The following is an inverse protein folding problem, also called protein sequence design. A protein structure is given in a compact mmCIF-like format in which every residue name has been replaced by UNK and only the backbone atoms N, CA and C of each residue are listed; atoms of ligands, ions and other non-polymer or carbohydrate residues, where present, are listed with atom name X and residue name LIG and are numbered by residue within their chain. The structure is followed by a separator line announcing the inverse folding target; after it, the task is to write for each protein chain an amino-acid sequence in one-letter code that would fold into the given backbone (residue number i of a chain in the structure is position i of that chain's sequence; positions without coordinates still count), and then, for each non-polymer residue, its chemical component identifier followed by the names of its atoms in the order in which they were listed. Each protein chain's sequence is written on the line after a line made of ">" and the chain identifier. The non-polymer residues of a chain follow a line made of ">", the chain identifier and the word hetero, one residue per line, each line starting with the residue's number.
data_IF_648220251626
#
_entry.id   IF_648220251626
#
_cell.length_a   1.000
_cell.length_b   1.000
_cell.length_c   1.000
_cell.angle_alpha   90.00
_cell.angle_beta   90.00
_cell.angle_gamma   90.00
#
_symmetry.space_group_name_H-M   'P 1'
#
loop_
_entity.id
_entity.type
_entity.pdbx_description
1 polymer ?
#
# COMPACT_ATOMS: atom_id res chain seq x y z
N UNK A 1 2.71 -22.24 7.03
CA UNK A 1 2.10 -22.67 5.74
C UNK A 1 2.97 -24.13 5.57
N UNK A 2 1.72 -25.50 5.21
CA UNK A 2 2.37 -26.70 5.20
C UNK A 2 2.53 -27.05 3.61
N UNK A 3 3.96 -27.78 3.32
CA UNK A 3 4.02 -27.53 2.35
C UNK A 3 3.18 -28.72 1.69
N UNK A 4 2.78 -28.67 0.39
CA UNK A 4 1.84 -29.94 -0.52
C UNK A 4 3.24 -30.42 -0.52
N UNK A 5 3.77 -32.02 -0.84
CA UNK A 5 4.88 -32.76 -1.16
C UNK A 5 4.79 -32.78 -2.54
N UNK A 6 6.01 -33.29 -3.49
CA UNK A 6 5.45 -33.15 -4.45
C UNK A 6 5.42 -32.24 -5.61
N UNK A 7 5.55 -30.83 -5.42
CA UNK A 7 5.02 -29.82 -6.24
C UNK A 7 5.59 -28.81 -6.30
N UNK A 8 6.25 -27.89 -7.73
CA UNK A 8 6.98 -27.09 -7.48
C UNK A 8 5.97 -25.42 -7.08
N UNK A 9 6.40 -24.60 -6.54
CA UNK A 9 5.40 -23.78 -6.38
C UNK A 9 6.74 -22.55 -6.06
N UNK A 10 6.53 -21.11 -6.90
CA UNK A 10 6.76 -20.11 -6.61
C UNK A 10 5.64 -19.24 -5.81
N UNK A 11 5.91 -19.03 -4.67
CA UNK A 11 5.44 -17.76 -3.77
C UNK A 11 5.63 -16.67 -4.17
N UNK A 12 5.21 -15.65 -4.52
CA UNK A 12 5.03 -14.51 -4.62
C UNK A 12 4.53 -13.52 -3.53
N UNK A 13 5.26 -12.60 -2.98
CA UNK A 13 5.19 -12.13 -1.77
C UNK A 13 4.95 -10.36 -2.12
N UNK A 14 3.82 -9.64 -2.28
CA UNK A 14 3.91 -8.17 -2.57
C UNK A 14 3.88 -7.52 -1.35
N UNK A 15 4.51 -6.21 -1.29
CA UNK A 15 4.32 -5.62 -0.06
C UNK A 15 3.08 -4.77 -0.35
N UNK A 16 3.12 -3.49 0.33
CA UNK A 16 2.16 -2.45 0.56
C UNK A 16 1.69 -2.21 -1.11
N UNK A 17 0.14 -1.95 -1.58
CA UNK A 17 0.18 -1.63 -2.58
C UNK A 17 0.32 0.04 -3.11
N UNK A 18 0.43 0.46 -4.03
CA UNK A 18 0.43 1.94 -4.64
C UNK A 18 -1.09 2.14 -4.23
N UNK A 19 -2.24 1.43 -4.39
CA UNK A 19 -3.61 1.32 -4.87
C UNK A 19 -4.28 1.78 -3.41
N UNK A 20 -3.41 1.76 -2.24
CA UNK A 20 -3.79 1.64 -0.91
C UNK A 20 -3.68 3.20 -0.65
N UNK A 21 -3.03 3.81 -1.12
CA UNK A 21 -2.51 5.34 -1.01
C UNK A 21 -4.15 6.09 -1.12
N UNK A 22 -4.98 5.39 -2.50
CA UNK A 22 -6.35 5.73 -2.58
C UNK A 22 -7.19 5.73 -1.61
N UNK A 23 -7.34 5.39 -0.62
CA UNK A 23 -7.88 5.26 0.47
C UNK A 23 -8.19 6.93 1.17
N UNK A 24 -7.18 7.82 1.21
CA UNK A 24 -7.22 9.11 1.22
C UNK A 24 -7.63 10.25 0.38
N UNK A 25 -7.84 9.80 -0.92
CA UNK A 25 -8.26 10.55 -2.03
C UNK A 25 -9.55 11.74 -1.53
N UNK A 26 -10.51 11.10 -0.72
CA UNK A 26 -11.64 11.98 -0.25
C UNK A 26 -11.18 13.01 0.94
N UNK A 27 -10.57 12.62 1.94
CA UNK A 27 -9.74 13.52 2.77
C UNK A 27 -8.66 14.71 2.40
N UNK A 28 -7.68 14.35 1.31
CA UNK A 28 -7.69 14.69 0.17
C UNK A 28 -7.74 16.34 -0.11
N UNK A 29 -8.99 15.90 -0.63
CA UNK A 29 -9.88 16.52 -1.92
C UNK A 29 -10.58 17.46 -1.25
N UNK A 30 -11.15 17.29 0.86
CA UNK A 30 -11.65 18.17 1.27
C UNK A 30 -11.06 18.83 2.34
N UNK A 31 -10.27 18.55 2.53
CA UNK A 31 -9.24 18.96 3.71
C UNK A 31 -7.90 19.02 3.72
N UNK A 32 -7.21 18.41 2.62
CA UNK A 32 -5.80 18.37 2.16
C UNK A 32 -5.30 17.80 3.49
N UNK A 33 -5.84 16.52 4.07
CA UNK A 33 -5.23 15.78 4.81
C UNK A 33 -5.10 14.35 4.42
N UNK A 34 -4.07 13.61 5.08
CA UNK A 34 -3.98 12.67 5.17
C UNK A 34 -4.54 12.17 6.51
N UNK A 35 -4.98 11.13 7.11
CA UNK A 35 -5.08 10.60 8.42
C UNK A 35 -5.10 9.40 8.78
N UNK A 36 -3.96 8.89 9.76
CA UNK A 36 -3.11 7.49 9.25
C UNK A 36 -2.75 7.48 10.97
N UNK A 37 -3.13 5.86 11.61
CA UNK A 37 -2.81 5.69 12.80
C UNK A 37 -1.15 5.50 12.92
N UNK A 38 -0.96 4.94 11.73
CA UNK A 38 0.81 4.58 11.61
C UNK A 38 1.39 6.22 11.43
N UNK A 39 2.65 6.78 11.86
CA UNK A 39 3.16 7.77 11.88
C UNK A 39 3.82 7.83 10.57
N UNK A 40 3.49 9.42 9.90
CA UNK A 40 3.94 9.70 8.44
C UNK A 40 5.09 9.69 8.32
N UNK A 41 6.24 9.82 8.98
CA UNK A 41 7.67 9.55 8.85
C UNK A 41 7.85 7.90 8.92
N UNK A 42 7.47 6.73 8.78
CA UNK A 42 7.71 5.64 9.11
C UNK A 42 7.55 5.23 7.45
N UNK A 43 8.76 4.31 6.88
CA UNK A 43 9.38 4.26 6.18
C UNK A 43 8.15 2.79 5.67
N UNK A 44 7.52 3.17 4.53
CA UNK A 44 6.67 1.99 3.72
C UNK A 44 7.38 1.52 2.54
N UNK A 45 7.21 0.18 2.17
CA UNK A 45 7.22 -0.36 1.13
C UNK A 45 6.29 -0.78 0.09
N UNK A 46 6.48 -0.16 -0.77
CA UNK A 46 5.03 0.18 -1.86
C UNK A 46 5.33 -1.37 -3.31
N UNK A 47 4.26 -1.18 -3.92
CA UNK A 47 4.41 -1.92 -5.14
C UNK A 47 3.02 -1.61 -5.94
N UNK A 48 4.07 -1.85 -7.17
CA UNK A 48 2.97 -1.40 -8.16
C UNK A 48 2.15 -2.90 -8.84
N UNK A 49 0.74 -2.53 -9.46
CA UNK A 49 0.21 -3.82 -10.12
C UNK A 49 1.23 -4.87 -11.00
N UNK A 50 1.37 -3.98 -11.83
CA UNK A 50 2.52 -4.01 -12.93
C UNK A 50 3.72 -4.73 -12.97
N UNK A 51 4.56 -4.09 -11.65
CA UNK A 51 5.63 -4.72 -11.31
C UNK A 51 5.62 -6.32 -10.30
N UNK A 52 4.24 -6.26 -9.78
CA UNK A 52 3.59 -7.78 -9.38
C UNK A 52 3.56 -8.62 -10.26
N UNK A 53 2.96 -8.27 -11.97
CA UNK A 53 2.77 -8.56 -12.83
C UNK A 53 4.17 -9.28 -13.69
N UNK A 54 5.07 -7.98 -13.58
CA UNK A 54 6.40 -8.64 -13.83
C UNK A 54 7.51 -9.79 -13.59
N UNK A 55 7.27 -10.21 -12.15
CA UNK A 55 7.84 -11.27 -11.50
C UNK A 55 6.56 -12.37 -11.52
N UNK A 56 5.49 -12.47 -11.53
CA UNK A 56 4.70 -13.31 -11.96
C UNK A 56 4.55 -13.83 -13.38
N UNK A 57 4.61 -13.40 -14.27
CA UNK A 57 4.69 -13.55 -15.92
C UNK A 57 5.78 -14.88 -15.86
N UNK A 58 7.13 -14.64 -15.77
CA UNK A 58 8.07 -15.77 -16.01
C UNK A 58 7.89 -16.57 -14.27
N UNK A 59 7.10 -16.81 -13.65
CA UNK A 59 7.43 -17.91 -12.64
C UNK A 59 5.99 -18.53 -13.11
N UNK A 60 5.18 -18.23 -13.39
CA UNK A 60 4.13 -19.09 -14.51
C UNK A 60 4.09 -19.49 -15.93
N UNK A 61 5.49 -19.46 -16.58
CA UNK A 61 5.85 -19.65 -17.49
C UNK A 61 6.63 -20.99 -17.60
N UNK A 62 8.04 -20.39 -16.14
CA UNK A 62 9.13 -21.13 -15.31
C UNK A 62 9.12 -21.69 -14.25
N UNK A 63 7.74 -22.30 -13.28
CA UNK A 63 7.97 -22.57 -12.14
C UNK A 63 9.43 -23.10 -11.49
N UNK A 64 10.42 -22.23 -10.97
CA UNK A 64 11.28 -22.82 -10.29
C UNK A 64 11.17 -24.16 -9.54
N UNK A 65 11.93 -25.54 -9.50
CA UNK A 65 11.70 -26.47 -8.72
C UNK A 65 11.90 -25.93 -7.36
N UNK A 66 10.90 -26.96 -6.31
CA UNK A 66 10.43 -27.13 -5.32
C UNK A 66 9.67 -25.37 -5.09
N UNK A 67 10.18 -25.45 -3.67
CA UNK A 67 9.37 -24.12 -2.86
C UNK A 67 10.35 -22.64 -3.03
N UNK A 68 10.11 -21.57 -3.74
CA UNK A 68 10.62 -20.27 -3.76
C UNK A 68 9.77 -19.26 -3.60
N UNK A 69 10.36 -18.33 -2.96
CA UNK A 69 10.25 -17.16 -2.70
C UNK A 69 10.27 -15.89 -3.12
N UNK A 70 9.26 -15.56 -3.69
CA UNK A 70 9.53 -13.79 -4.74
C UNK A 70 9.00 -13.26 -4.09
N UNK A 71 9.70 -11.53 -4.07
CA UNK A 71 9.07 -10.46 -2.79
C UNK A 71 8.88 -9.24 -4.51
N UNK A 72 7.86 -8.68 -4.36
CA UNK A 72 7.25 -8.05 -5.09
C UNK A 72 7.71 -6.23 -4.46
N UNK A 73 8.29 -5.78 -5.16
CA UNK A 73 8.52 -4.36 -4.19
C UNK A 73 9.27 -3.46 -5.81
N UNK A 74 8.27 -2.08 -5.48
CA UNK A 74 8.52 -1.33 -6.63
C UNK A 74 9.55 0.18 -6.27
N UNK A 75 9.07 0.50 -4.84
CA UNK A 75 9.97 1.80 -4.16
C UNK A 75 9.20 1.79 -2.77
N UNK A 76 10.35 2.33 -1.73
CA UNK A 76 10.13 2.92 -0.70
C UNK A 76 10.24 4.51 -0.27
N UNK A 77 9.17 4.75 0.16
CA UNK A 77 8.91 6.33 0.32
C UNK A 77 8.06 6.09 2.32
N UNK A 78 8.35 7.48 2.72
CA UNK A 78 7.38 7.59 3.60
C UNK A 78 5.65 8.34 3.56
N UNK A 79 5.14 8.28 4.28
CA UNK A 79 3.91 9.25 3.99
C UNK A 79 3.91 10.78 3.77
N UNK A 80 4.99 10.91 4.44
CA UNK A 80 5.65 12.38 4.49
C UNK A 80 6.15 12.45 2.63
N UNK A 81 6.81 11.80 2.71
CA UNK A 81 7.41 11.82 1.35
C UNK A 81 6.62 11.93 0.02
N UNK A 82 5.35 11.24 0.19
CA UNK A 82 4.00 11.40 -0.78
C UNK A 82 3.23 12.47 -0.43
N UNK A 83 2.86 13.08 0.66
CA UNK A 83 2.37 13.98 0.32
C UNK A 83 2.69 15.40 0.08
N UNK A 84 4.02 15.29 0.33
CA UNK A 84 5.31 16.60 -0.11
C UNK A 84 4.94 16.29 -1.62
N UNK A 85 5.85 15.58 -2.04
CA UNK A 85 5.51 15.46 -3.90
C UNK A 85 4.28 15.49 -4.23
N UNK A 86 3.19 15.07 -3.91
CA UNK A 86 2.11 15.48 -4.11
C UNK A 86 1.54 16.98 -4.08
N UNK A 87 2.25 17.34 -2.94
CA UNK A 87 2.09 18.72 -2.96
C UNK A 87 2.59 19.70 -3.36
N UNK A 88 3.33 18.93 -4.18
CA UNK A 88 4.76 20.27 -5.01
C UNK A 88 3.63 19.98 -6.79
N UNK A 89 3.05 19.18 -7.05
CA UNK A 89 2.63 19.16 -8.17
C UNK A 89 1.56 19.55 -8.67
N UNK A 90 0.66 19.53 -7.05
CA UNK A 90 -0.73 20.15 -7.79
C UNK A 90 -0.73 22.04 -7.36
N UNK A 91 -1.39 22.40 -7.79
CA UNK A 91 -1.58 24.32 -7.45
C UNK A 91 -1.31 24.95 -6.18
N UNK A 92 0.06 25.46 -6.75
CA UNK A 92 0.33 26.11 -5.88
C UNK A 92 -0.64 27.46 -4.65
N UNK A 93 -1.79 27.49 -5.02
CA UNK A 93 -3.02 28.13 -3.99
C UNK A 93 -3.49 27.15 -3.58
N UNK A 94 -3.13 25.91 -3.61
CA UNK A 94 -3.79 24.86 -2.76
C UNK A 94 -3.20 24.35 -1.66
N UNK A 95 -3.62 24.49 -0.47
CA UNK A 95 -2.82 24.46 0.82
C UNK A 95 -1.79 23.06 0.63
N UNK A 96 -0.74 22.55 1.21
CA UNK A 96 -0.04 21.33 1.17
C UNK A 96 -0.35 20.53 1.70
N UNK A 97 -0.34 19.40 1.24
CA UNK A 97 -1.38 18.20 1.83
C UNK A 97 -0.31 17.83 3.68
N UNK A 98 -1.18 17.72 4.32
CA UNK A 98 -0.86 16.99 5.83
C UNK A 98 -0.88 16.22 5.89
N UNK A 99 0.08 15.39 6.57
CA UNK A 99 -0.24 13.82 7.34
C UNK A 99 -0.72 14.03 8.74
N UNK A 100 -1.82 13.53 9.32
CA UNK A 100 -2.42 13.86 10.69
C UNK A 100 -1.92 12.06 11.33
N UNK A 101 -1.20 12.24 12.66
CA UNK A 101 -1.35 10.64 12.88
C UNK A 101 -2.47 10.89 13.78
N UNK A 102 -3.30 9.76 13.84
CA UNK A 102 -4.29 9.84 14.91
C UNK A 102 -4.36 8.41 16.20
N UNK A 103 -5.23 8.16 17.08
CA UNK A 103 -5.15 6.96 17.38
C UNK A 103 -5.81 5.88 16.91
N UNK A 104 -5.30 4.66 17.12
CA UNK A 104 -6.09 3.56 16.92
C UNK A 104 -7.42 3.55 16.70
N UNK A 105 -8.14 4.09 17.89
CA UNK A 105 -9.70 4.39 18.29
C UNK A 105 -10.43 4.84 17.00
N UNK A 106 -9.96 6.31 16.97
CA UNK A 106 -9.94 7.24 15.75
C UNK A 106 -10.18 6.44 14.43
N UNK A 107 -9.14 6.11 14.53
CA UNK A 107 -9.22 5.02 12.98
C UNK A 107 -10.23 4.37 12.92
N UNK A 108 -10.35 3.21 13.48
CA UNK A 108 -11.69 2.54 14.03
C UNK A 108 -12.58 3.16 13.85
N UNK A 109 -13.19 4.08 14.32
CA UNK A 109 -14.43 4.41 14.22
C UNK A 109 -14.08 5.41 12.32
N UNK A 110 -13.46 5.79 12.32
CA UNK A 110 -13.58 6.18 10.65
C UNK A 110 -13.63 4.84 9.78
N UNK A 111 -13.18 3.95 9.72
CA UNK A 111 -13.69 2.70 9.08
C UNK A 111 -14.96 2.27 9.37
N UNK A 112 -15.37 2.27 10.39
CA UNK A 112 -16.84 1.73 11.03
C UNK A 112 -18.02 2.64 10.28
N UNK A 113 -17.58 4.16 10.58
CA UNK A 113 -18.04 5.39 9.75
C UNK A 113 -18.10 4.76 7.78
N UNK A 114 -17.15 4.75 7.76
CA UNK A 114 -17.01 4.17 6.37
C UNK A 114 -17.49 2.93 5.73
N UNK A 115 -18.35 1.88 6.82
CA UNK A 115 -19.10 0.54 6.68
C UNK A 115 -17.99 -0.83 6.52
N UNK A 116 -17.11 -0.30 6.68
CA UNK A 116 -15.94 -1.58 6.90
C UNK A 116 -16.81 -2.41 8.08
N UNK A 117 -16.83 -3.64 7.19
CA UNK A 117 -16.82 -5.01 8.85
C UNK A 117 -15.96 -5.03 9.80
N UNK A 118 -16.26 -5.50 11.02
CA UNK A 118 -15.78 -5.14 12.63
C UNK A 118 -14.13 -6.16 12.47
N UNK A 119 -14.89 -7.38 11.85
CA UNK A 119 -13.44 -8.23 11.38
C UNK A 119 -12.33 -8.39 10.70
N UNK A 120 -12.37 -6.97 9.88
CA UNK A 120 -11.67 -6.57 8.89
C UNK A 120 -11.00 -5.27 9.32
N UNK A 121 -11.41 -4.58 10.08
CA UNK A 121 -11.15 -3.65 11.15
C UNK A 121 -10.24 -4.03 12.08
N UNK A 122 -10.36 -5.01 12.86
CA UNK A 122 -9.17 -5.48 13.78
C UNK A 122 -7.90 -6.16 13.00
N UNK A 123 -8.44 -6.58 11.84
CA UNK A 123 -7.37 -7.03 10.98
C UNK A 123 -6.41 -5.43 10.60
N UNK A 124 -6.80 -4.59 10.22
CA UNK A 124 -6.26 -3.59 9.92
C UNK A 124 -5.34 -2.79 10.92
N UNK A 125 -6.18 -2.87 12.56
CA UNK A 125 -5.53 -2.43 13.34
C UNK A 125 -4.17 -2.88 13.61
N UNK A 126 -4.38 -4.63 13.75
CA UNK A 126 -3.19 -5.16 13.92
C UNK A 126 -2.17 -5.09 12.80
N UNK A 127 -2.27 -4.89 11.40
CA UNK A 127 -1.60 -5.06 10.35
C UNK A 127 -0.94 -3.54 10.85
N UNK A 128 -1.59 -2.33 11.19
CA UNK A 128 -0.93 -1.02 11.43
C UNK A 128 -0.04 -1.08 12.36
N UNK A 129 -0.95 -1.64 13.40
CA UNK A 129 0.83 -2.12 14.79
C UNK A 129 2.01 -3.12 14.43
N UNK A 130 1.90 -3.62 13.57
CA UNK A 130 3.08 -4.23 12.88
C UNK A 130 3.71 -3.01 12.10
N UNK A 131 3.20 -2.48 11.37
CA UNK A 131 3.88 -1.69 10.54
C UNK A 131 4.70 -0.19 11.37
N UNK A 132 4.25 0.15 12.34
CA UNK A 132 4.99 0.43 13.41
C UNK A 132 6.12 -0.10 13.84
N UNK A 133 6.14 -1.05 13.67
CA UNK A 133 7.78 -1.84 13.91
C UNK A 133 8.37 -2.47 12.51
N UNK A 134 8.82 -1.37 11.71
CA UNK A 134 9.39 -1.54 10.32
C UNK A 134 10.94 -2.75 10.44
N UNK A 135 11.35 -2.56 11.48
CA UNK A 135 12.79 -3.76 11.30
C UNK A 135 12.14 -5.29 11.39
N UNK A 136 10.51 -5.46 12.10
CA UNK A 136 10.46 -6.73 12.59
C UNK A 136 9.50 -7.25 11.37
N UNK A 137 8.69 -6.49 10.70
CA UNK A 137 7.83 -6.91 9.23
C UNK A 137 8.77 -7.12 8.23
N UNK A 138 9.78 -5.98 7.89
CA UNK A 138 10.39 -6.03 6.87
C UNK A 138 11.86 -7.27 7.00
N UNK A 139 12.13 -7.77 8.01
CA UNK A 139 12.82 -8.60 8.42
C UNK A 139 13.21 -9.92 7.15
N UNK A 140 12.05 -10.47 7.07
CA UNK A 140 11.91 -11.35 6.00
C UNK A 140 12.38 -11.23 4.62
N UNK A 141 11.53 -9.74 4.10
CA UNK A 141 12.07 -9.24 3.12
C UNK A 141 13.18 -8.31 3.06
N UNK A 142 14.19 -7.99 3.81
CA UNK A 142 15.89 -7.48 3.81
C UNK A 142 16.27 -8.87 3.68
N UNK A 143 16.39 -10.21 4.22
CA UNK A 143 16.96 -11.17 3.83
C UNK A 143 16.98 -11.92 2.79
N UNK A 144 16.18 -11.46 2.15
CA UNK A 144 15.59 -12.09 0.49
C UNK A 144 16.76 -11.10 -0.50
N UNK A 145 16.93 -9.48 0.43
CA UNK A 145 17.57 -8.75 -0.72
C UNK A 145 17.04 -8.27 -1.89
N UNK A 146 15.42 -8.23 -1.89
CA UNK A 146 14.73 -7.92 -3.59
C UNK A 146 15.38 -7.05 -4.16
N UNK A 147 15.08 -7.29 -5.53
CA UNK A 147 15.27 -6.04 -6.48
C UNK A 147 14.21 -5.02 -6.69
N UNK A 148 14.67 -3.75 -6.29
CA UNK A 148 13.18 -2.80 -6.70
C UNK A 148 13.29 -2.69 -7.99
N UNK A 149 11.68 -3.06 -8.52
CA UNK A 149 11.08 -2.68 -9.54
C UNK A 149 10.88 -1.39 -9.96
N UNK A 150 10.62 -1.04 -11.16
CA UNK A 150 10.62 0.09 -12.02
C UNK A 150 9.33 1.01 -11.86
N UNK A 151 8.67 1.38 -11.14
CA UNK A 151 7.60 1.99 -10.69
C UNK A 151 7.99 2.81 -9.75
N UNK A 152 8.48 4.24 -9.75
CA UNK A 152 8.70 4.97 -8.93
C UNK A 152 7.59 5.60 -8.13
N UNK A 153 7.32 6.34 -7.06
CA UNK A 153 6.75 7.31 -6.47
C UNK A 153 6.38 8.51 -7.08
N UNK A 154 7.18 8.83 -8.12
CA UNK A 154 7.14 9.91 -9.44
C UNK A 154 6.23 9.74 -10.42
N UNK A 155 6.22 8.38 -10.48
CA UNK A 155 5.13 7.39 -11.48
C UNK A 155 3.92 7.58 -10.99
N UNK A 156 3.86 7.06 -9.97
CA UNK A 156 2.66 6.77 -8.91
C UNK A 156 1.88 8.15 -8.52
N UNK A 157 2.84 9.32 -8.18
CA UNK A 157 2.23 10.87 -8.18
C UNK A 157 0.86 11.34 -8.95
N UNK A 158 1.75 11.15 -10.44
CA UNK A 158 0.95 11.46 -11.51
C UNK A 158 -0.33 10.63 -11.79
N UNK A 159 -0.20 9.13 -11.54
CA UNK A 159 -1.77 8.43 -11.49
C UNK A 159 -2.49 9.22 -10.54
N UNK A 160 -1.94 9.40 -9.14
CA UNK A 160 -2.43 9.85 -7.92
C UNK A 160 -2.96 11.36 -8.15
N UNK A 161 -2.79 12.14 -8.83
CA UNK A 161 -3.62 13.23 -9.31
C UNK A 161 -4.60 13.47 -10.46
N UNK A 162 -4.28 12.53 -11.60
CA UNK A 162 -5.30 12.09 -12.48
C UNK A 162 -6.80 11.56 -11.82
N UNK A 163 -6.66 10.82 -10.84
CA UNK A 163 -7.67 9.98 -9.61
C UNK A 163 -7.77 11.20 -8.93
N UNK A 164 -7.26 12.56 -8.64
CA UNK A 164 -7.74 13.58 -7.26
C UNK A 164 -9.02 14.43 -8.66
N UNK A 165 -9.11 14.33 -10.12
CA UNK A 165 -9.80 15.30 -11.08
C UNK A 165 -10.71 13.65 -11.61
N UNK A 166 -10.64 12.79 -11.35
CA UNK A 166 -11.54 12.08 -12.47
C UNK A 166 -12.89 11.75 -11.40
N UNK A 167 -14.12 12.04 -12.29
CA UNK A 167 -15.47 12.06 -11.57
C UNK A 167 -15.78 10.85 -10.96
N UNK A 168 -15.21 9.82 -11.13
CA UNK A 168 -15.63 8.62 -10.89
C UNK A 168 -14.06 8.23 -10.20
N UNK A 169 -13.33 8.45 -8.74
CA UNK A 169 -12.23 8.04 -8.45
C UNK A 169 -12.13 6.81 -8.30
N UNK A 170 -10.42 6.60 -8.47
CA UNK A 170 -10.52 5.23 -8.09
C UNK A 170 -10.19 4.64 -7.07
N UNK A 171 -10.72 3.54 -6.19
CA UNK A 171 -10.83 3.03 -4.86
C UNK A 171 -9.37 2.44 -4.76
N UNK A 172 -9.02 2.69 -3.17
CA UNK A 172 -8.57 1.45 -2.46
C UNK A 172 -9.02 -0.15 -2.68
N UNK A 173 -8.52 -1.09 -3.41
CA UNK A 173 -9.04 -2.36 -3.57
C UNK A 173 -8.79 -3.47 -2.64
N UNK A 174 -8.67 -2.58 -1.11
CA UNK A 174 -8.04 -2.95 0.14
C UNK A 174 -9.18 -4.31 0.56
N UNK A 175 -10.77 -4.02 0.43
CA UNK A 175 -12.04 -4.97 0.67
C UNK A 175 -12.39 -4.85 -0.10
N UNK A 176 -12.70 -6.41 -0.65
CA UNK A 176 -13.71 -6.36 -1.70
C UNK A 176 -15.24 -6.48 -0.77
N UNK A 177 -15.80 -5.46 -1.40
CA UNK A 177 -17.22 -5.40 -1.24
C UNK A 177 -18.43 -6.07 -1.32
N UNK A 178 -18.72 -7.78 -0.43
CA UNK A 178 -19.62 -8.63 -1.08
C UNK A 178 -20.78 -7.63 -1.07
N UNK A 179 -21.54 -7.33 -2.18
CA UNK A 179 -22.94 -6.69 -1.61
C UNK A 179 -23.69 -7.66 -0.72
N UNK A 180 -24.72 -7.17 -0.33
CA UNK A 180 -25.56 -7.80 0.58
C UNK A 180 -26.61 -8.43 -0.46
#
# INVERSE_FOLDING_TARGET
>A
MRAIPNIDIAFVRPVGFYDNLYAHLETIKKENKIYSNVAGSILGRYVAPEDIAKIIVPLLESTPGGHTVHYAISDTFTLNDFALELSQQLDKKQAPIKVITISDEDYRQALLKNQIPTAIIDSFIQMNAYERQPEKIGADLERHHPVYDDVKLKDFISRYIAALNAPSAPKAKTIVSEKP
#
